data_IF_629379550515
#
_entry.id   IF_629379550515
#
_cell.length_a   1.000
_cell.length_b   1.000
_cell.length_c   1.000
_cell.angle_alpha   90.00
_cell.angle_beta   90.00
_cell.angle_gamma   90.00
#
_symmetry.space_group_name_H-M   'P 1'
#
loop_
_entity.id
_entity.type
_entity.pdbx_description
1 polymer ?
#
# COMPACT_ATOMS: atom_id res chain seq x y z
N UNK A 1 -13.49 -5.20 20.33
CA UNK A 1 -13.71 -4.44 18.79
C UNK A 1 -14.36 -5.63 17.90
N UNK A 2 -15.71 -5.56 17.88
CA UNK A 2 -16.38 -6.07 16.95
C UNK A 2 -16.49 -5.80 15.80
N UNK A 3 -15.35 -6.27 14.70
CA UNK A 3 -15.18 -5.65 13.44
C UNK A 3 -16.16 -6.81 12.88
N UNK A 4 -17.29 -5.84 12.06
CA UNK A 4 -18.74 -6.75 11.00
C UNK A 4 -17.58 -7.38 10.04
N UNK A 5 -18.56 -8.68 9.45
CA UNK A 5 -18.11 -9.10 8.58
C UNK A 5 -17.36 -8.39 7.09
N UNK A 6 -16.16 -7.81 7.35
CA UNK A 6 -15.63 -7.53 6.37
C UNK A 6 -15.36 -7.52 4.95
N UNK A 7 -15.61 -7.26 3.73
CA UNK A 7 -15.48 -7.72 2.01
C UNK A 7 -13.87 -8.31 2.13
N UNK A 8 -13.23 -7.74 2.95
CA UNK A 8 -11.29 -7.81 3.07
C UNK A 8 -10.98 -8.06 4.38
N UNK A 9 -10.30 -9.40 4.48
CA UNK A 9 -9.27 -9.63 5.68
C UNK A 9 -8.60 -8.53 6.36
N UNK A 10 -8.60 -8.57 7.82
CA UNK A 10 -7.38 -8.14 8.15
C UNK A 10 -5.79 -8.16 7.87
N UNK A 11 -5.60 -7.54 7.03
CA UNK A 11 -3.50 -7.76 6.89
C UNK A 11 -3.07 -7.27 7.76
N UNK A 12 -1.82 -8.11 7.73
CA UNK A 12 -0.63 -7.51 9.14
C UNK A 12 0.43 -7.64 8.24
N UNK A 13 1.21 -6.68 8.86
CA UNK A 13 3.27 -7.23 8.16
C UNK A 13 3.83 -6.41 9.34
N UNK A 14 4.61 -7.18 9.29
CA UNK A 14 6.09 -6.83 10.39
C UNK A 14 7.26 -5.66 10.35
N UNK A 15 7.35 -5.67 8.30
CA UNK A 15 8.12 -4.68 7.93
C UNK A 15 7.61 -4.03 7.06
N UNK A 16 6.42 -2.90 7.65
CA UNK A 16 5.84 -1.73 7.09
C UNK A 16 4.49 -2.54 6.13
N UNK A 17 3.64 -2.03 5.79
CA UNK A 17 2.43 -1.91 5.20
C UNK A 17 1.96 -0.74 4.55
N UNK A 18 1.31 -0.83 2.57
CA UNK A 18 0.54 0.17 2.25
C UNK A 18 -0.46 -0.26 1.59
N UNK A 19 -1.27 0.76 1.37
CA UNK A 19 -3.09 0.75 1.19
C UNK A 19 -3.10 2.07 0.20
N UNK A 20 -4.09 1.51 -0.82
CA UNK A 20 -4.35 2.61 -1.73
C UNK A 20 -5.75 1.76 -2.71
N UNK A 21 -6.10 2.82 -3.47
CA UNK A 21 -7.10 2.42 -4.02
C UNK A 21 -7.26 1.49 -5.07
N UNK A 22 -5.71 1.43 -5.57
CA UNK A 22 -5.24 0.02 -6.65
C UNK A 22 -4.28 -0.53 -6.48
N UNK A 23 -4.55 -1.72 -6.72
CA UNK A 23 -3.48 -2.61 -6.28
C UNK A 23 -2.10 -3.13 -6.66
N UNK A 24 -1.95 -2.32 -8.19
CA UNK A 24 -0.13 -2.04 -8.53
C UNK A 24 -0.14 -0.77 -7.95
N UNK A 25 -0.73 0.19 -7.40
CA UNK A 25 -0.14 1.33 -6.83
C UNK A 25 0.62 0.69 -5.52
N UNK A 26 -0.42 0.01 -4.61
CA UNK A 26 -0.03 -0.26 -3.66
C UNK A 26 1.13 -1.28 -3.57
N UNK A 27 1.33 -2.33 -4.25
CA UNK A 27 2.36 -3.18 -4.58
C UNK A 27 3.57 -2.15 -4.77
N UNK A 28 3.50 -0.96 -5.69
CA UNK A 28 4.84 0.28 -6.23
C UNK A 28 5.23 0.56 -4.51
N UNK A 29 4.28 0.79 -3.68
CA UNK A 29 5.05 1.34 -2.26
C UNK A 29 5.53 -0.07 -1.47
N UNK A 30 5.11 -1.06 -1.58
CA UNK A 30 5.16 -2.06 -1.25
C UNK A 30 6.98 -2.45 -1.81
N UNK A 31 6.99 -2.07 -3.05
CA UNK A 31 8.28 -2.33 -3.04
C UNK A 31 9.91 -1.87 -2.71
N UNK A 32 9.05 -0.63 -2.75
CA UNK A 32 9.77 0.78 -2.21
C UNK A 32 10.61 0.37 -0.72
N UNK A 33 9.44 -0.18 0.57
CA UNK A 33 9.48 -0.70 1.62
C UNK A 33 10.66 -1.63 1.34
N UNK A 34 10.20 -2.99 0.37
CA UNK A 34 10.86 -3.89 0.61
C UNK A 34 13.05 -3.79 -0.10
N UNK A 35 12.83 -2.53 -0.54
CA UNK A 35 14.06 -2.31 -1.69
C UNK A 35 14.95 -1.10 -0.12
N UNK A 36 14.07 -1.01 0.97
CA UNK A 36 14.72 -0.40 2.11
C UNK A 36 14.21 1.32 2.26
N UNK A 37 13.62 2.23 1.28
CA UNK A 37 13.06 2.79 1.34
C UNK A 37 12.18 3.36 2.77
N UNK A 38 12.29 4.74 2.99
CA UNK A 38 11.20 5.42 4.30
C UNK A 38 9.63 5.32 3.70
N UNK A 39 9.16 5.44 4.72
CA UNK A 39 7.32 5.35 4.40
C UNK A 39 7.23 6.52 3.67
N UNK A 40 7.95 7.61 3.83
CA UNK A 40 7.13 8.74 2.72
C UNK A 40 7.78 8.06 1.37
N UNK A 41 8.83 7.99 0.96
CA UNK A 41 9.52 7.33 -0.12
C UNK A 41 8.55 6.35 -1.10
N UNK A 42 7.98 5.54 0.12
CA UNK A 42 6.76 4.38 -0.50
C UNK A 42 5.65 4.90 -0.40
N UNK A 43 5.16 6.30 0.26
CA UNK A 43 3.82 7.22 0.01
C UNK A 43 3.66 7.82 -1.73
N UNK A 44 5.24 8.42 -1.79
CA UNK A 44 5.39 9.30 -3.38
C UNK A 44 5.36 8.22 -4.07
N UNK A 45 5.86 6.92 -3.72
CA UNK A 45 6.09 6.15 -5.48
C UNK A 45 3.71 5.38 -5.81
N UNK A 46 4.09 5.13 -4.37
CA UNK A 46 2.37 4.95 -4.14
C UNK A 46 1.68 6.11 -5.31
N UNK A 47 1.71 6.94 -4.95
CA UNK A 47 0.79 8.31 -5.25
C UNK A 47 1.13 8.55 -6.95
N UNK A 48 2.49 8.48 -6.75
CA UNK A 48 2.60 8.61 -8.21
C UNK A 48 2.46 7.23 -9.32
N UNK A 49 2.06 6.09 -8.69
CA UNK A 49 1.40 5.01 -9.33
C UNK A 49 0.76 5.07 -9.90
N UNK A 50 -0.70 5.93 -8.60
CA UNK A 50 -2.08 5.76 -9.07
C UNK A 50 -2.24 6.83 -10.00
N UNK A 51 -1.54 8.05 -10.17
CA UNK A 51 -1.90 8.91 -11.59
C UNK A 51 -1.62 8.00 -12.99
N UNK A 52 -0.69 7.17 -13.00
CA UNK A 52 -0.67 6.64 -14.30
C UNK A 52 -1.95 5.00 -14.27
N UNK A 53 -2.22 4.52 -13.09
CA UNK A 53 -3.60 3.24 -12.82
C UNK A 53 -4.73 3.61 -12.87
N UNK A 54 -5.00 4.90 -12.22
CA UNK A 54 -6.40 5.41 -11.75
C UNK A 54 -6.11 6.52 -12.02
N UNK A 55 -6.05 7.57 -13.32
CA UNK A 55 -6.28 8.90 -13.66
C UNK A 55 -7.50 9.75 -13.21
#
# INVERSE_FOLDING_TARGET
MNFGTSARPVVMGSHGMVSSGHYLASLAGVRVLQDGGIAVDAALATSLALTVVTP
#
